data_IF_012123027935
#
_entry.id   IF_012123027935
#
_cell.length_a   1.000
_cell.length_b   1.000
_cell.length_c   1.000
_cell.angle_alpha   90.00
_cell.angle_beta   90.00
_cell.angle_gamma   90.00
#
_symmetry.space_group_name_H-M   'P 1'
#
loop_
_entity.id
_entity.type
_entity.pdbx_description
1 polymer ?
#
# COMPACT_ATOMS: atom_id res chain seq x y z
N UNK A 1 35.31 0.03 -0.12
CA UNK A 1 34.41 -0.16 -0.87
C UNK A 1 33.65 0.96 -0.30
N UNK A 2 33.76 1.96 -0.38
CA UNK A 2 33.12 3.24 -0.30
C UNK A 2 31.33 3.24 -0.66
N UNK A 3 30.73 2.56 0.35
CA UNK A 3 29.19 2.95 0.71
C UNK A 3 28.50 4.05 0.46
N UNK A 4 27.42 4.53 -0.79
CA UNK A 4 27.01 6.27 -0.64
C UNK A 4 26.22 6.06 0.70
N UNK A 5 26.58 6.68 1.57
CA UNK A 5 25.42 6.88 2.65
C UNK A 5 24.29 7.47 2.74
N UNK A 6 23.83 5.87 2.52
CA UNK A 6 21.88 6.78 2.39
C UNK A 6 21.63 7.27 3.46
N UNK A 7 20.99 8.47 3.93
CA UNK A 7 20.52 8.82 4.82
C UNK A 7 19.00 8.57 5.16
N UNK A 8 18.86 7.78 6.11
CA UNK A 8 17.09 7.41 6.71
C UNK A 8 17.20 8.51 7.46
N UNK A 9 15.75 9.31 6.82
CA UNK A 9 15.15 10.37 7.34
C UNK A 9 13.96 10.35 7.85
N UNK A 10 13.08 10.82 8.81
CA UNK A 10 11.94 10.85 9.15
C UNK A 10 11.06 9.20 9.86
N UNK A 11 11.94 8.43 10.37
CA UNK A 11 11.88 7.22 10.55
C UNK A 11 13.17 6.38 10.54
N UNK A 12 12.79 4.96 11.15
CA UNK A 12 13.89 3.67 10.84
C UNK A 12 13.70 2.94 10.18
N UNK A 13 14.53 2.71 9.48
CA UNK A 13 15.19 1.45 8.29
C UNK A 13 15.34 0.12 9.99
N UNK A 14 14.34 -0.51 9.45
CA UNK A 14 14.83 -1.88 10.27
C UNK A 14 15.54 -2.81 9.32
N UNK A 15 14.86 -3.49 8.31
CA UNK A 15 15.32 -4.57 7.56
C UNK A 15 15.11 -4.12 5.85
N UNK A 16 15.61 -4.76 4.87
CA UNK A 16 15.30 -4.57 3.70
C UNK A 16 14.57 -6.28 3.12
N UNK A 17 13.23 -5.90 2.76
CA UNK A 17 13.00 -7.28 2.62
C UNK A 17 12.26 -7.90 0.74
N UNK A 18 12.67 -6.63 0.29
CA UNK A 18 12.80 -6.99 -1.10
C UNK A 18 13.18 -6.28 -1.60
N UNK A 19 12.97 -6.94 -3.36
CA UNK A 19 14.22 -6.45 -3.82
C UNK A 19 13.37 -4.75 -4.57
N UNK A 20 14.22 -3.77 -4.60
CA UNK A 20 13.82 -2.70 -5.36
C UNK A 20 13.44 -2.67 -6.73
N UNK A 21 12.02 -1.24 -6.57
CA UNK A 21 11.63 -1.37 -7.54
C UNK A 21 11.52 0.40 -7.80
N UNK A 22 12.00 0.71 -9.72
CA UNK A 22 12.40 2.27 -9.93
C UNK A 22 11.31 2.78 -10.35
N UNK A 23 11.08 3.59 -10.74
CA UNK A 23 9.56 4.72 -10.84
C UNK A 23 10.05 6.15 -10.97
N UNK A 24 10.34 6.67 -12.36
CA UNK A 24 10.41 8.19 -12.38
C UNK A 24 12.03 8.02 -11.95
N UNK A 25 12.45 9.41 -10.99
CA UNK A 25 13.75 9.15 -10.28
C UNK A 25 13.46 9.03 -8.75
N UNK A 26 12.63 8.10 -8.21
CA UNK A 26 12.26 7.39 -7.04
C UNK A 26 12.65 6.18 -7.05
N UNK A 27 12.97 5.19 -5.83
CA UNK A 27 13.11 3.97 -5.58
C UNK A 27 12.23 3.58 -4.67
N UNK A 28 11.83 2.83 -5.15
CA UNK A 28 10.82 2.11 -3.62
C UNK A 28 11.51 0.62 -3.09
N UNK A 29 11.78 0.37 -2.29
CA UNK A 29 12.31 -0.56 -1.53
C UNK A 29 11.58 -0.93 -0.30
N UNK A 30 11.06 -2.62 -0.62
CA UNK A 30 10.31 -2.87 0.32
C UNK A 30 11.04 -2.96 1.67
N UNK A 31 10.69 -3.02 2.97
CA UNK A 31 11.15 -2.72 4.21
C UNK A 31 10.51 -3.02 5.39
N UNK A 32 11.01 -3.43 6.49
CA UNK A 32 10.85 -3.28 7.26
C UNK A 32 10.48 -2.00 8.21
N UNK A 33 9.69 -1.45 8.49
CA UNK A 33 10.12 0.71 8.76
C UNK A 33 9.94 0.62 10.37
N UNK A 34 10.00 1.49 10.94
CA UNK A 34 9.68 2.27 12.28
C UNK A 34 9.08 3.64 11.80
N UNK A 35 7.92 3.80 11.60
CA UNK A 35 7.65 5.26 11.45
C UNK A 35 7.41 6.22 12.91
N UNK A 36 7.78 7.19 13.75
CA UNK A 36 7.93 7.83 14.79
C UNK A 36 6.60 8.55 14.94
N UNK A 37 6.38 8.78 15.74
CA UNK A 37 5.01 9.52 16.48
C UNK A 37 4.30 8.64 17.15
N UNK A 38 2.75 9.86 17.77
CA UNK A 38 2.27 9.22 19.20
C UNK A 38 1.05 8.87 18.11
N UNK A 39 0.41 9.52 17.22
CA UNK A 39 -0.55 9.57 16.03
C UNK A 39 -0.26 9.26 14.57
N UNK A 40 -0.08 8.48 14.30
CA UNK A 40 -0.14 8.28 12.34
C UNK A 40 -1.22 8.33 11.68
N UNK A 41 -1.12 9.65 10.64
CA UNK A 41 -2.24 9.83 9.66
C UNK A 41 -2.55 9.36 8.19
N UNK A 42 -3.61 8.26 8.26
CA UNK A 42 -3.43 8.38 6.55
C UNK A 42 -3.37 9.61 5.91
N UNK A 43 -2.46 9.51 4.88
CA UNK A 43 -2.59 10.67 4.24
C UNK A 43 -2.45 10.85 2.61
N UNK A 44 -2.45 11.13 1.48
CA UNK A 44 -2.89 10.44 0.28
C UNK A 44 -3.91 9.44 -0.24
N UNK A 45 -5.12 9.50 0.25
CA UNK A 45 -5.88 8.45 0.00
C UNK A 45 -5.70 8.49 -1.60
N UNK A 46 -5.50 7.09 -2.41
CA UNK A 46 -5.73 6.80 -3.52
C UNK A 46 -6.37 7.63 -4.99
N UNK A 47 -7.67 7.47 -4.24
CA UNK A 47 -8.97 8.06 -5.03
C UNK A 47 -8.60 9.30 -5.27
N UNK A 48 -8.88 10.01 -3.96
CA UNK A 48 -8.45 11.42 -3.77
C UNK A 48 -7.82 12.37 -4.61
N UNK A 49 -6.60 11.42 -3.77
CA UNK A 49 -5.10 11.64 -4.85
C UNK A 49 -5.13 11.74 -6.70
N UNK A 50 -5.99 10.86 -6.75
CA UNK A 50 -5.96 10.24 -8.74
C UNK A 50 -7.24 11.52 -8.92
N UNK A 51 -8.35 11.91 -8.32
CA UNK A 51 -9.53 13.18 -8.63
C UNK A 51 -8.36 14.22 -8.33
N UNK A 52 -7.65 14.40 -7.54
CA UNK A 52 -6.68 15.76 -7.29
C UNK A 52 -5.48 16.39 -8.38
N UNK A 53 -5.04 15.09 -8.77
CA UNK A 53 -4.29 15.00 -10.17
C UNK A 53 -5.02 14.83 -11.64
N UNK A 54 -6.56 14.41 -12.07
CA UNK A 54 -6.93 14.68 -12.86
C UNK A 54 -6.74 13.47 -13.34
N UNK A 55 -6.40 12.35 -12.74
CA UNK A 55 -5.91 11.42 -13.25
C UNK A 55 -7.25 10.21 -13.18
N UNK A 56 -7.18 9.78 -15.00
CA UNK A 56 -8.23 8.93 -14.82
C UNK A 56 -8.01 7.44 -14.32
N UNK A 57 -8.46 6.82 -13.63
CA UNK A 57 -8.50 4.81 -13.01
C UNK A 57 -8.86 4.60 -14.25
N UNK A 58 -7.85 3.36 -14.60
CA UNK A 58 -8.40 1.86 -15.10
C UNK A 58 -10.04 1.26 -14.66
N UNK A 59 -10.24 0.89 -15.97
CA UNK A 59 -11.76 -0.16 -15.61
C UNK A 59 -11.57 -1.35 -14.64
N UNK A 60 -10.14 -1.50 -14.76
CA UNK A 60 -9.96 -2.75 -13.56
C UNK A 60 -9.52 -2.13 -12.12
N UNK A 61 -9.30 -0.80 -11.47
CA UNK A 61 -9.52 -0.20 -10.45
C UNK A 61 -10.81 0.26 -10.28
N UNK A 62 -12.03 -0.33 -9.53
CA UNK A 62 -13.07 -0.40 -9.38
C UNK A 62 -13.31 -0.33 -8.17
N UNK A 63 -14.18 0.70 -8.06
CA UNK A 63 -15.17 1.26 -6.99
C UNK A 63 -13.98 1.78 -5.07
N UNK A 64 -14.86 2.21 -4.55
CA UNK A 64 -13.62 2.94 -3.17
C UNK A 64 -12.83 1.89 -2.74
N UNK A 65 -13.24 0.29 -2.37
CA UNK A 65 -12.83 -1.16 -2.25
C UNK A 65 -11.39 -1.48 -2.87
N UNK A 66 -10.38 -0.28 -3.62
CA UNK A 66 -9.45 -1.09 -4.29
C UNK A 66 -8.44 -2.00 -3.49
N UNK A 67 -8.35 -2.12 -2.51
CA UNK A 67 -7.49 -2.68 -1.74
C UNK A 67 -7.19 -4.31 -2.71
N UNK A 68 -8.49 -5.10 -2.78
CA UNK A 68 -8.19 -5.98 -3.59
C UNK A 68 -7.12 -5.98 -5.03
N UNK A 69 -7.34 -5.00 -5.84
CA UNK A 69 -6.80 -4.69 -6.97
C UNK A 69 -5.13 -4.17 -6.43
N UNK A 70 -5.35 -3.11 -5.61
CA UNK A 70 -3.65 -2.47 -4.94
C UNK A 70 -2.76 -3.99 -4.62
N UNK A 71 -3.16 -4.64 -3.60
CA UNK A 71 -2.45 -5.85 -3.35
C UNK A 71 -1.86 -6.61 -4.03
N UNK A 72 -2.87 -6.86 -4.77
CA UNK A 72 -2.26 -7.70 -6.81
C UNK A 72 -1.24 -7.19 -7.08
N UNK A 73 -1.81 -5.72 -6.98
CA UNK A 73 -0.33 -4.70 -7.62
C UNK A 73 1.31 -5.06 -6.92
N UNK A 74 1.02 -4.94 -5.65
CA UNK A 74 1.80 -4.80 -4.67
C UNK A 74 2.63 -6.34 -4.43
N UNK A 75 2.04 -7.69 -4.48
CA UNK A 75 2.34 -9.17 -4.82
C UNK A 75 3.70 -8.99 -6.44
N UNK A 76 2.80 -8.32 -7.04
CA UNK A 76 3.67 -8.44 -8.76
C UNK A 76 4.74 -7.52 -8.37
N UNK A 77 4.75 -6.42 -7.91
CA UNK A 77 5.34 -5.90 -8.29
C UNK A 77 6.88 -5.96 -7.09
N UNK A 78 6.73 -6.58 -5.98
CA UNK A 78 7.44 -6.09 -4.91
C UNK A 78 7.63 -7.45 -4.02
N UNK A 79 6.88 -8.72 -4.64
CA UNK A 79 6.49 -9.41 -3.68
C UNK A 79 6.34 -9.77 -2.68
N UNK A 80 5.34 -8.90 -2.63
CA UNK A 80 4.84 -8.72 -1.02
C UNK A 80 4.01 -10.36 -0.37
N UNK A 81 4.21 -10.66 0.53
CA UNK A 81 3.64 -11.45 1.40
C UNK A 81 1.99 -11.00 1.40
N UNK A 82 1.28 -11.90 0.79
CA UNK A 82 -0.10 -11.96 1.67
C UNK A 82 -0.40 -12.49 3.23
N UNK A 83 -0.78 -11.39 3.91
CA UNK A 83 -0.78 -11.66 5.03
C UNK A 83 -2.24 -12.35 5.78
N UNK A 84 -2.16 -12.93 6.50
CA UNK A 84 -3.42 -13.65 7.14
C UNK A 84 -3.89 -12.66 7.64
N UNK A 85 -5.10 -13.19 8.37
CA UNK A 85 -6.28 -12.10 8.96
C UNK A 85 -6.01 -11.53 10.05
N UNK A 86 -5.31 -12.80 11.30
CA UNK A 86 -4.78 -12.80 12.41
C UNK A 86 -3.67 -11.92 12.52
N UNK A 87 -2.60 -11.81 11.57
CA UNK A 87 -1.77 -11.10 11.39
C UNK A 87 -1.60 -9.66 10.75
N UNK A 88 -3.20 -9.12 10.35
CA UNK A 88 -3.13 -7.63 9.85
C UNK A 88 -3.99 -6.77 10.52
N UNK A 89 -3.64 -5.42 10.61
CA UNK A 89 -4.30 -4.67 11.42
C UNK A 89 -5.84 -4.88 10.92
N UNK A 90 -6.46 -4.19 12.19
CA UNK A 90 -7.78 -4.37 12.41
C UNK A 90 -8.84 -3.56 10.71
N UNK A 91 -9.66 -3.99 10.56
CA UNK A 91 -9.69 -3.54 9.08
C UNK A 91 -9.29 -3.15 7.79
N UNK A 92 -8.06 -3.48 7.82
CA UNK A 92 -7.19 -3.42 6.84
C UNK A 92 -7.40 -5.15 5.91
N UNK A 93 -6.86 -4.90 4.62
CA UNK A 93 -6.98 -5.83 3.86
C UNK A 93 -5.45 -6.22 3.35
N UNK A 94 -4.40 -5.21 3.96
CA UNK A 94 -2.90 -5.20 3.75
C UNK A 94 -2.50 -3.94 4.57
N UNK A 95 -1.35 -4.48 5.20
CA UNK A 95 -0.43 -3.36 5.13
C UNK A 95 1.27 -3.51 4.99
N UNK A 96 1.79 -2.68 4.45
CA UNK A 96 3.16 -2.83 3.49
C UNK A 96 3.79 -1.85 4.10
N UNK A 97 5.05 -1.80 4.23
CA UNK A 97 6.06 -1.01 4.82
C UNK A 97 7.07 -0.34 3.61
N UNK A 98 7.36 0.38 3.34
CA UNK A 98 8.32 0.57 2.49
C UNK A 98 9.67 1.89 3.05
N UNK A 99 10.53 1.75 2.18
CA UNK A 99 11.51 2.86 1.75
C UNK A 99 11.81 3.88 0.41
N UNK A 100 11.27 4.92 0.22
CA UNK A 100 11.37 5.88 -0.60
C UNK A 100 12.65 6.18 -0.79
N UNK A 101 13.39 6.26 -2.21
CA UNK A 101 15.05 6.89 -2.14
C UNK A 101 14.79 7.60 -3.24
N UNK A 102 14.73 8.74 -2.78
CA UNK A 102 15.29 9.98 -3.56
C UNK A 102 16.30 10.35 -3.43
N UNK A 103 17.52 10.54 -4.49
CA UNK A 103 18.70 11.05 -4.79
C UNK A 103 20.08 10.59 -3.36
N UNK A 104 19.54 11.35 -2.21
CA UNK A 104 20.83 10.69 -0.91
C UNK A 104 19.69 10.76 0.07
N UNK A 105 18.17 10.82 0.45
CA UNK A 105 17.44 10.78 1.54
C UNK A 105 16.26 9.73 0.67
N UNK A 106 16.64 8.77 2.13
CA UNK A 106 15.77 7.63 2.19
C UNK A 106 14.55 7.90 3.01
N UNK A 107 13.26 8.01 2.55
CA UNK A 107 12.22 8.27 3.82
C UNK A 107 11.31 6.84 3.95
N UNK A 108 11.30 6.67 5.16
CA UNK A 108 10.31 5.54 5.01
C UNK A 108 8.52 5.47 5.10
N UNK A 109 8.12 4.87 4.61
CA UNK A 109 6.20 5.08 4.76
C UNK A 109 5.85 4.02 4.82
N UNK A 110 4.95 3.67 5.31
CA UNK A 110 3.57 2.53 4.82
C UNK A 110 2.79 2.58 4.32
N UNK A 111 2.00 1.61 3.49
CA UNK A 111 0.88 2.01 2.43
C UNK A 111 0.20 0.82 3.16
N UNK A 112 -1.20 1.13 3.44
CA UNK A 112 -2.61 0.01 3.82
C UNK A 112 -3.63 0.64 3.63
N UNK A 113 -4.67 -0.31 3.14
CA UNK A 113 -5.93 0.42 3.48
C UNK A 113 -6.66 0.05 4.86
N UNK A 114 -7.96 1.22 5.10
CA UNK A 114 -8.76 0.66 6.01
C UNK A 114 -9.93 1.27 5.54
N UNK A 115 -10.69 -0.15 5.98
CA UNK A 115 -12.06 -0.68 5.12
C UNK A 115 -12.26 -0.17 3.33
N UNK A 116 -10.75 -1.23 2.84
CA UNK A 116 -10.11 -1.12 1.47
C UNK A 116 -9.95 0.13 0.75
N UNK A 117 -9.90 1.60 1.57
CA UNK A 117 -9.74 2.45 1.01
C UNK A 117 -7.78 2.59 1.33
N UNK A 118 -7.19 2.26 0.17
CA UNK A 118 -5.62 2.80 -0.01
C UNK A 118 -4.95 4.32 1.02
N UNK A 119 -4.15 4.37 1.41
CA UNK A 119 -3.49 5.13 2.04
C UNK A 119 -2.14 5.34 2.26
N UNK A 120 -1.35 6.37 2.63
CA UNK A 120 0.03 6.25 2.92
C UNK A 120 0.21 6.81 3.88
N UNK A 121 1.53 6.66 4.71
CA UNK A 121 1.41 6.78 6.55
C UNK A 121 2.72 7.38 6.35
N UNK A 122 3.13 8.47 6.88
CA UNK A 122 4.66 8.72 7.47
C UNK A 122 4.40 9.28 9.03
N UNK A 123 5.58 9.20 9.35
CA UNK A 123 5.98 9.68 10.63
C UNK A 123 5.22 11.29 10.88
N UNK A 124 4.37 11.23 12.17
CA UNK A 124 3.99 12.59 12.15
C UNK A 124 4.71 13.58 13.28
N UNK A 125 5.92 12.73 13.78
CA UNK A 125 6.66 13.75 14.87
C UNK A 125 7.82 14.67 13.99
N UNK A 126 8.48 13.46 13.39
CA UNK A 126 9.15 14.18 12.43
C UNK A 126 8.91 13.69 11.01
N UNK A 127 7.59 14.44 10.58
CA UNK A 127 7.06 14.71 9.56
C UNK A 127 7.87 14.97 7.87
N UNK A 128 8.45 13.98 7.25
CA UNK A 128 8.86 14.93 5.90
C UNK A 128 7.92 16.36 5.35
N UNK A 129 8.98 16.59 4.78
CA UNK A 129 8.09 18.25 4.05
C UNK A 129 6.57 17.66 2.92
N UNK A 130 5.87 18.19 3.31
CA UNK A 130 4.57 17.69 2.27
C UNK A 130 4.60 18.11 0.72
N UNK A 131 5.71 18.62 0.48
CA UNK A 131 6.13 18.91 -0.60
C UNK A 131 6.91 16.79 -1.59
N UNK A 132 8.05 16.71 -0.71
CA UNK A 132 8.65 15.59 -0.26
C UNK A 132 7.49 14.20 -0.58
N UNK A 133 6.72 14.65 0.87
CA UNK A 133 5.44 13.53 0.67
C UNK A 133 4.64 13.29 -0.63
N UNK A 134 4.39 14.17 -0.86
CA UNK A 134 3.63 14.17 -2.67
C UNK A 134 4.71 13.98 -3.70
N UNK A 135 5.76 13.96 -3.43
CA UNK A 135 6.49 13.26 -4.70
C UNK A 135 6.38 12.07 -4.74
N UNK A 136 6.93 11.56 -3.44
CA UNK A 136 6.77 10.07 -2.99
C UNK A 136 5.17 9.70 -3.50
N UNK A 137 3.73 9.77 -2.72
CA UNK A 137 2.78 9.71 -3.58
C UNK A 137 2.47 9.78 -4.80
N UNK A 138 2.88 10.70 -5.77
CA UNK A 138 2.95 11.03 -6.75
C UNK A 138 3.89 9.74 -7.79
N UNK A 139 4.82 9.22 -7.17
CA UNK A 139 5.55 8.23 -8.15
C UNK A 139 5.02 6.67 -7.25
N UNK A 140 4.77 6.68 -6.32
CA UNK A 140 4.23 5.20 -5.49
C UNK A 140 2.95 4.80 -6.44
N UNK A 141 2.18 5.91 -6.54
CA UNK A 141 0.49 5.37 -6.94
C UNK A 141 1.03 5.97 -8.82
N UNK A 142 1.59 6.36 -8.91
CA UNK A 142 2.37 6.21 -10.39
C UNK A 142 2.79 5.07 -11.11
N UNK A 143 3.59 4.21 -10.39
CA UNK A 143 3.54 2.72 -10.45
C UNK A 143 2.71 1.79 -10.32
N UNK A 144 1.65 2.11 -9.12
CA UNK A 144 0.75 1.20 -9.01
C UNK A 144 0.25 1.38 -10.71
N UNK A 145 0.09 2.29 -10.79
CA UNK A 145 -0.81 2.61 -12.54
C UNK A 145 0.03 2.10 -13.26
N UNK A 146 1.23 1.52 -13.62
CA UNK A 146 2.01 1.39 -14.80
C UNK A 146 1.66 -0.23 -15.18
N UNK A 147 0.59 0.02 -16.06
CA UNK A 147 0.64 -1.74 -16.37
C UNK A 147 -0.26 -1.85 -15.08
N UNK A 148 -1.91 -1.35 -15.38
CA UNK A 148 -2.39 -1.79 -14.09
C UNK A 148 -3.44 -3.08 -13.91
N UNK A 149 -2.96 -3.61 -15.35
CA UNK A 149 -3.49 -5.16 -15.70
C UNK A 149 -2.80 -6.30 -15.12
N UNK A 150 -1.35 -5.71 -15.00
CA UNK A 150 -0.40 -6.88 -14.62
C UNK A 150 -0.30 -7.17 -13.04
N UNK A 151 -0.98 -7.99 -12.66
CA UNK A 151 -1.54 -8.55 -11.08
C UNK A 151 -1.09 -10.10 -10.55
N UNK A 152 -0.72 -10.04 -9.45
CA UNK A 152 -0.79 -11.17 -9.14
C UNK A 152 -1.92 -11.95 -8.87
N UNK A 153 -2.07 -13.34 -9.03
CA UNK A 153 -3.54 -13.47 -8.40
C UNK A 153 -3.24 -13.98 -7.23
N UNK A 154 -3.96 -14.21 -6.33
CA UNK A 154 -4.14 -14.30 -4.88
C UNK A 154 -5.85 -14.42 -3.96
N UNK A 155 -5.87 -15.38 -3.23
CA UNK A 155 -7.42 -15.25 -2.38
C UNK A 155 -7.10 -14.73 -0.94
N UNK A 156 -8.12 -14.14 -0.70
CA UNK A 156 -7.78 -14.04 1.05
C UNK A 156 -9.19 -13.20 1.60
N UNK A 157 -9.33 -13.46 3.06
CA UNK A 157 -10.65 -12.86 3.13
C UNK A 157 -10.44 -11.64 4.23
N UNK A 158 -11.45 -11.17 5.05
CA UNK A 158 -11.88 -10.29 6.08
C UNK A 158 -13.23 -10.47 7.26
N UNK A 159 -12.64 -10.17 8.15
CA UNK A 159 -14.04 -10.27 9.01
C UNK A 159 -14.63 -8.59 9.12
N UNK A 160 -15.42 -8.33 8.86
CA UNK A 160 -16.55 -7.53 8.85
C UNK A 160 -17.13 -6.80 9.76
N UNK A 161 -16.65 -6.62 10.58
CA UNK A 161 -17.03 -6.76 12.35
C UNK A 161 -18.34 -5.64 12.95
N UNK A 162 -18.71 -4.29 12.02
CA UNK A 162 -19.52 -3.50 11.51
C UNK A 162 -20.63 -4.20 11.28
N UNK A 163 -20.45 -5.15 10.22
CA UNK A 163 -21.56 -5.76 9.76
C UNK A 163 -21.93 -6.98 9.80
N UNK A 164 -21.07 -7.61 10.41
CA UNK A 164 -21.18 -9.29 11.27
C UNK A 164 -20.88 -10.04 10.07
N UNK A 165 -20.53 -9.98 8.83
CA UNK A 165 -20.24 -10.80 7.42
C UNK A 165 -18.56 -10.61 7.35
N UNK A 166 -18.47 -11.77 6.49
CA UNK A 166 -16.79 -12.20 5.59
C UNK A 166 -17.20 -11.47 4.40
N UNK A 167 -16.07 -11.08 3.93
CA UNK A 167 -15.68 -10.28 2.58
C UNK A 167 -14.44 -11.31 2.45
N UNK A 168 -14.57 -11.92 1.11
CA UNK A 168 -13.78 -12.46 0.40
C UNK A 168 -12.94 -11.73 -1.02
N UNK A 169 -12.03 -11.39 -0.90
CA UNK A 169 -11.48 -10.49 -1.74
C UNK A 169 -9.87 -11.34 -2.52
N UNK A 170 -9.76 -10.45 -3.42
CA UNK A 170 -8.44 -10.73 -4.17
C UNK A 170 -8.52 -10.63 -5.50
N UNK A 171 -7.37 -11.19 -6.40
CA UNK A 171 -6.95 -11.36 -7.67
C UNK A 171 -7.60 -12.85 -8.24
N UNK A 172 -8.27 -12.97 -9.28
CA UNK A 172 -8.11 -14.67 -9.97
C UNK A 172 -8.31 -14.46 -11.34
N UNK A 173 -7.78 -14.66 -12.36
CA UNK A 173 -7.27 -14.90 -13.46
C UNK A 173 -7.14 -13.34 -14.00
N UNK A 174 -6.62 -12.50 -13.14
CA UNK A 174 -5.83 -11.06 -13.69
C UNK A 174 -7.35 -10.41 -13.03
N UNK A 175 -8.47 -10.85 -12.66
CA UNK A 175 -9.34 -9.85 -12.18
C UNK A 175 -9.53 -9.94 -10.75
N UNK A 176 -9.40 -8.00 -10.23
CA UNK A 176 -9.92 -8.18 -8.83
C UNK A 176 -11.18 -8.75 -8.32
N UNK A 177 -11.32 -8.95 -7.04
CA UNK A 177 -12.99 -9.35 -6.87
C UNK A 177 -13.21 -8.72 -5.04
N UNK A 178 -14.37 -8.07 -4.75
CA UNK A 178 -14.13 -8.07 -3.03
C UNK A 178 -15.78 -8.51 -3.28
N UNK A 179 -16.14 -9.79 -2.61
CA UNK A 179 -17.69 -10.66 -2.30
C UNK A 179 -17.61 -10.44 -0.95
N UNK A 180 -19.39 -10.04 -0.66
CA UNK A 180 -19.76 -10.35 0.68
C UNK A 180 -20.26 -11.81 0.74
N UNK A 181 -19.81 -12.65 1.86
CA UNK A 181 -20.16 -13.92 2.20
C UNK A 181 -20.88 -13.80 3.75
N UNK A 182 -22.24 -13.50 3.06
CA UNK A 182 -23.48 -14.11 4.66
C UNK A 182 -23.14 -15.51 4.78
N UNK A 183 -22.17 -16.10 6.13
CA UNK A 183 -22.69 -17.38 6.23
C UNK A 183 -24.04 -17.34 6.96
N UNK A 184 -24.70 -18.41 6.24
CA UNK A 184 -25.97 -18.97 6.43
C UNK A 184 -25.70 -19.86 8.06
N UNK A 185 -25.64 -18.92 8.83
CA UNK A 185 -25.82 -19.52 10.55
C UNK A 185 -27.23 -20.44 10.40
N UNK A 186 -27.68 -21.58 9.37
CA UNK A 186 -28.61 -22.56 10.22
C UNK A 186 -27.85 -23.25 10.72
N UNK A 187 -27.43 -23.28 12.02
CA UNK A 187 -27.86 -24.75 12.85
C UNK A 187 -29.08 -24.08 14.30
#
# INVERSE_FOLDING_TARGET
MTSLPFDIRHGELIDVIGSPVRFADVTFVPAITRLTGDILSAQFDFFDWAHEQGRKLPAIVRGVETAAWFLGRLIYLFNTANVGEDDRIEKSCFDASFVAVIDHVCVPFDCSDHYGRTSLIFSSDDAPPLELRGEIANAFYGLMLDEPDALADYDNRLYHSGGGFWIDFGVSHGEPYFEERIDDISR
#
